data_IF_477012927612
#
_entry.id   IF_477012927612
#
_cell.length_a   1.000
_cell.length_b   1.000
_cell.length_c   1.000
_cell.angle_alpha   90.00
_cell.angle_beta   90.00
_cell.angle_gamma   90.00
#
_symmetry.space_group_name_H-M   'P 1'
#
loop_
_entity.id
_entity.type
_entity.pdbx_description
1 polymer ?
#
# COMPACT_ATOMS: atom_id res chain seq x y z
N UNK A 1 3.48 48.28 -56.35
CA UNK A 1 3.69 47.38 -55.42
C UNK A 1 4.00 46.16 -56.15
N UNK A 2 5.07 45.71 -56.34
CA UNK A 2 5.84 44.52 -56.59
C UNK A 2 5.85 43.03 -55.69
N UNK A 3 4.71 42.33 -55.99
CA UNK A 3 4.24 41.24 -55.14
C UNK A 3 5.69 40.56 -55.72
N UNK A 4 6.61 40.44 -54.33
CA UNK A 4 7.19 38.98 -54.22
C UNK A 4 7.18 38.15 -53.72
N UNK A 5 6.98 37.42 -55.30
CA UNK A 5 6.75 35.99 -55.32
C UNK A 5 7.11 34.88 -54.69
N UNK A 6 6.51 34.68 -52.80
CA UNK A 6 7.25 33.50 -52.01
C UNK A 6 6.97 32.30 -53.47
N UNK A 7 8.22 31.73 -52.98
CA UNK A 7 7.96 30.48 -53.86
C UNK A 7 8.04 29.44 -52.48
N UNK A 8 6.85 28.39 -53.31
CA UNK A 8 6.47 27.11 -52.29
C UNK A 8 7.28 26.11 -52.98
N UNK A 9 7.12 25.15 -52.53
CA UNK A 9 7.46 23.84 -53.04
C UNK A 9 7.51 22.67 -52.03
N UNK A 10 6.10 21.92 -52.49
CA UNK A 10 5.88 20.79 -51.98
C UNK A 10 6.65 19.61 -52.42
N UNK A 11 6.54 18.90 -51.10
CA UNK A 11 7.74 17.68 -51.41
C UNK A 11 6.84 16.38 -50.40
N UNK A 12 6.66 15.40 -51.38
CA UNK A 12 5.77 13.97 -50.90
C UNK A 12 7.09 12.71 -50.85
N UNK A 13 7.12 12.21 -49.60
CA UNK A 13 7.54 10.77 -49.47
C UNK A 13 6.37 9.69 -49.41
N UNK A 14 6.60 8.31 -50.34
CA UNK A 14 5.80 7.43 -50.07
C UNK A 14 6.60 6.29 -50.06
N UNK A 15 6.38 5.38 -49.03
CA UNK A 15 6.75 4.40 -48.56
C UNK A 15 6.05 3.29 -48.94
N UNK A 16 5.76 2.15 -49.36
CA UNK A 16 5.44 0.96 -49.95
C UNK A 16 6.00 -0.09 -49.35
N UNK A 17 5.59 -0.68 -48.47
CA UNK A 17 6.30 -2.19 -47.47
C UNK A 17 5.11 -3.26 -47.75
N UNK A 18 5.50 -4.26 -47.04
CA UNK A 18 4.98 -5.10 -46.27
C UNK A 18 4.88 -5.58 -45.10
N UNK A 19 4.13 -5.44 -43.99
CA UNK A 19 4.31 -6.33 -42.59
C UNK A 19 4.53 -7.53 -42.68
N UNK A 20 5.63 -7.94 -41.31
CA UNK A 20 5.56 -9.57 -41.27
C UNK A 20 4.30 -9.83 -41.04
N UNK A 21 3.12 -9.49 -41.06
CA UNK A 21 1.48 -10.18 -41.03
C UNK A 21 1.36 -9.98 -42.42
N UNK A 22 2.07 -9.98 -43.79
CA UNK A 22 1.79 -10.25 -45.14
C UNK A 22 0.37 -9.05 -45.44
N UNK A 23 0.35 -7.92 -44.47
CA UNK A 23 0.00 -6.80 -44.77
C UNK A 23 0.82 -5.36 -45.81
N UNK A 24 -0.18 -5.15 -47.02
CA UNK A 24 0.45 -3.95 -47.51
C UNK A 24 0.14 -2.78 -46.65
N UNK A 25 1.50 -2.24 -46.31
CA UNK A 25 1.44 -0.67 -45.98
C UNK A 25 1.86 0.59 -46.72
N UNK A 26 1.57 1.37 -46.89
CA UNK A 26 1.43 2.47 -47.40
C UNK A 26 1.89 3.79 -46.53
N UNK A 27 3.00 4.18 -46.24
CA UNK A 27 3.01 5.45 -45.53
C UNK A 27 3.54 6.87 -46.17
N UNK A 28 3.31 7.48 -46.01
CA UNK A 28 3.11 9.23 -46.37
C UNK A 28 3.46 10.16 -45.45
N UNK A 29 4.92 11.00 -45.97
CA UNK A 29 5.37 12.37 -45.38
C UNK A 29 5.26 13.30 -46.18
N UNK A 30 4.33 14.30 -46.13
CA UNK A 30 4.37 15.30 -46.97
C UNK A 30 4.87 16.82 -45.84
N UNK A 31 6.13 17.25 -46.62
CA UNK A 31 6.88 18.69 -46.52
C UNK A 31 6.60 19.81 -47.23
N UNK A 32 6.42 21.13 -46.69
CA UNK A 32 6.28 21.95 -47.81
C UNK A 32 7.49 22.95 -46.83
N UNK A 33 8.38 23.07 -48.33
CA UNK A 33 9.23 24.31 -48.16
C UNK A 33 8.67 26.16 -49.09
N UNK A 34 9.24 26.96 -47.96
CA UNK A 34 8.62 28.25 -48.48
C UNK A 34 10.17 29.24 -48.14
N UNK A 35 10.26 30.00 -49.83
CA UNK A 35 11.35 30.21 -49.51
C UNK A 35 10.64 31.87 -49.29
N UNK A 36 11.32 32.42 -47.96
CA UNK A 36 10.52 34.15 -47.50
C UNK A 36 11.45 35.26 -48.18
N UNK A 37 10.59 36.60 -48.24
CA UNK A 37 11.48 37.37 -49.23
C UNK A 37 12.40 38.01 -48.75
N UNK A 38 13.35 37.52 -48.15
CA UNK A 38 14.65 37.71 -47.57
C UNK A 38 15.76 36.51 -48.16
N UNK A 39 15.35 35.38 -48.92
CA UNK A 39 15.88 34.51 -49.23
C UNK A 39 16.22 33.20 -47.89
N UNK A 40 15.55 33.42 -47.10
CA UNK A 40 15.31 32.52 -45.73
C UNK A 40 14.65 31.17 -46.62
N UNK A 41 14.49 30.10 -46.53
CA UNK A 41 14.09 29.16 -46.74
C UNK A 41 13.54 28.28 -45.48
N UNK A 42 12.71 28.53 -45.50
CA UNK A 42 11.76 27.55 -44.51
C UNK A 42 10.72 25.99 -44.78
N UNK A 43 11.00 25.05 -44.28
CA UNK A 43 10.66 23.62 -44.22
C UNK A 43 9.64 23.48 -43.06
N UNK A 44 8.39 23.18 -43.62
CA UNK A 44 7.63 22.39 -42.90
C UNK A 44 7.29 21.62 -42.90
N UNK A 45 7.23 20.34 -41.92
CA UNK A 45 6.41 19.16 -42.13
C UNK A 45 5.42 19.16 -41.91
N UNK A 46 4.65 18.63 -42.77
CA UNK A 46 2.96 18.86 -42.82
C UNK A 46 2.53 17.44 -41.89
N UNK A 47 1.19 16.74 -41.92
CA UNK A 47 1.25 15.63 -41.03
C UNK A 47 1.46 14.21 -42.29
N UNK A 48 1.69 13.15 -41.14
CA UNK A 48 2.01 11.71 -41.76
C UNK A 48 0.90 10.99 -41.90
N UNK A 49 0.52 10.50 -42.94
CA UNK A 49 -0.66 8.97 -43.21
C UNK A 49 -0.11 7.81 -43.10
N UNK A 50 -0.84 6.97 -42.77
CA UNK A 50 -0.28 5.99 -42.99
C UNK A 50 -1.48 5.11 -43.45
N UNK A 51 -1.81 4.05 -44.94
CA UNK A 51 -2.67 3.09 -45.18
C UNK A 51 -2.17 1.94 -45.05
N UNK A 52 -3.25 1.17 -44.61
CA UNK A 52 -3.35 -0.33 -43.84
C UNK A 52 -3.77 -1.21 -44.59
N UNK A 53 -3.59 -2.09 -45.54
CA UNK A 53 -4.34 -3.27 -46.65
C UNK A 53 -4.67 -4.35 -45.82
N UNK A 54 -5.38 -4.88 -44.68
CA UNK A 54 -5.18 -6.14 -44.79
C UNK A 54 -5.77 -7.10 -46.56
N UNK A 55 -4.63 -7.98 -46.05
CA UNK A 55 -4.68 -9.07 -47.27
C UNK A 55 -4.51 -8.60 -49.03
N UNK A 56 -3.90 -7.68 -49.17
CA UNK A 56 -4.66 -6.86 -50.29
C UNK A 56 -5.84 -6.68 -50.58
N UNK A 57 -6.69 -6.49 -49.65
CA UNK A 57 -7.91 -5.84 -50.54
C UNK A 57 -7.87 -4.47 -50.96
N UNK A 58 -8.89 -3.69 -51.44
CA UNK A 58 -9.00 -2.36 -51.80
C UNK A 58 -8.94 -1.41 -51.30
N UNK A 59 -9.49 -1.64 -49.67
CA UNK A 59 -10.24 -0.77 -48.78
C UNK A 59 -8.90 -0.53 -47.62
N UNK A 60 -8.17 -0.04 -48.11
CA UNK A 60 -6.86 0.38 -46.30
C UNK A 60 -7.38 1.60 -45.43
N UNK A 61 -7.27 0.73 -44.43
CA UNK A 61 -7.58 1.56 -43.13
C UNK A 61 -6.55 2.92 -43.00
N UNK A 62 -6.68 4.09 -42.80
CA UNK A 62 -5.86 5.45 -42.94
C UNK A 62 -5.74 5.55 -41.40
N UNK A 63 -4.42 5.74 -41.04
CA UNK A 63 -3.71 6.39 -39.64
C UNK A 63 -3.06 7.24 -39.54
N UNK A 64 -3.12 8.68 -38.80
CA UNK A 64 -2.71 10.04 -38.79
C UNK A 64 -1.88 10.05 -37.82
N UNK A 65 -0.80 11.01 -38.08
CA UNK A 65 0.06 11.28 -37.04
C UNK A 65 -0.59 12.36 -36.21
N UNK A 66 -1.68 12.81 -36.18
CA UNK A 66 -2.88 13.27 -34.94
C UNK A 66 -3.06 12.71 -34.22
N UNK A 67 -3.51 11.32 -34.65
CA UNK A 67 -3.86 9.87 -33.66
C UNK A 67 -3.29 9.15 -32.93
N UNK A 68 -1.87 9.27 -33.06
CA UNK A 68 -1.10 8.01 -33.02
C UNK A 68 0.61 8.36 -33.32
N UNK A 69 1.35 7.92 -32.60
CA UNK A 69 2.69 8.01 -32.20
C UNK A 69 2.85 7.13 -33.85
N UNK A 70 3.34 7.88 -35.13
CA UNK A 70 3.46 7.48 -36.77
C UNK A 70 4.53 6.53 -36.36
N UNK A 71 5.68 7.34 -35.74
CA UNK A 71 7.03 6.69 -35.52
C UNK A 71 6.75 5.35 -35.14
N UNK A 72 5.97 5.19 -34.13
CA UNK A 72 6.28 4.26 -33.08
C UNK A 72 5.43 2.68 -33.79
N UNK A 73 4.09 3.49 -34.67
CA UNK A 73 3.78 2.62 -35.48
C UNK A 73 4.03 1.98 -36.42
N UNK A 74 5.03 2.64 -37.28
CA UNK A 74 5.74 2.41 -38.35
C UNK A 74 6.84 1.30 -38.44
N UNK A 75 7.51 0.95 -36.93
CA UNK A 75 8.63 0.42 -36.37
C UNK A 75 7.57 -0.72 -36.08
N UNK A 76 6.23 -1.04 -35.37
CA UNK A 76 5.43 -1.77 -35.20
C UNK A 76 5.30 -2.84 -36.68
N UNK A 77 4.90 -1.87 -37.70
CA UNK A 77 4.75 -2.78 -39.00
C UNK A 77 5.92 -3.28 -39.52
N UNK A 78 7.07 -2.95 -39.41
CA UNK A 78 8.39 -2.86 -39.92
C UNK A 78 8.83 -4.36 -39.38
N UNK A 79 8.34 -4.75 -37.97
CA UNK A 79 8.40 -5.82 -37.58
C UNK A 79 9.58 -5.67 -36.55
N UNK A 80 10.30 -4.07 -36.50
CA UNK A 80 10.98 -4.17 -34.86
C UNK A 80 10.86 -2.65 -34.43
N UNK A 81 9.79 -3.03 -33.43
CA UNK A 81 9.43 -1.96 -32.67
C UNK A 81 10.52 -1.37 -31.81
N UNK A 82 11.45 -1.68 -31.10
CA UNK A 82 12.65 -1.26 -30.42
C UNK A 82 13.91 -0.81 -31.01
N UNK A 83 14.15 -1.30 -31.98
CA UNK A 83 14.81 -1.10 -33.08
C UNK A 83 15.27 0.33 -33.71
N UNK A 84 14.81 1.25 -33.38
CA UNK A 84 14.82 2.72 -33.78
C UNK A 84 16.36 3.00 -34.50
N UNK A 85 17.28 3.04 -33.45
CA UNK A 85 18.57 3.00 -33.34
C UNK A 85 18.99 2.00 -34.27
N UNK A 86 19.06 0.83 -34.94
CA UNK A 86 19.38 -0.15 -35.77
C UNK A 86 18.99 0.97 -37.34
N UNK A 87 18.17 1.58 -36.85
CA UNK A 87 17.71 1.73 -38.51
C UNK A 87 18.12 3.19 -38.95
N UNK A 88 18.40 4.12 -37.53
CA UNK A 88 18.66 5.22 -37.96
C UNK A 88 20.69 5.43 -38.31
N UNK A 89 21.14 4.62 -37.80
CA UNK A 89 22.71 4.27 -37.58
C UNK A 89 23.35 3.13 -37.93
N UNK A 90 22.71 2.47 -38.66
CA UNK A 90 22.57 0.60 -39.41
C UNK A 90 22.25 1.32 -40.84
N UNK A 91 20.61 0.96 -40.81
CA UNK A 91 20.16 0.72 -41.97
C UNK A 91 19.66 1.71 -43.32
N UNK A 92 19.71 2.97 -41.77
CA UNK A 92 19.51 4.36 -43.09
C UNK A 92 20.57 5.28 -42.72
N UNK A 93 21.81 4.70 -42.75
CA UNK A 93 22.98 5.50 -41.84
C UNK A 93 23.23 6.88 -43.17
N UNK A 94 23.03 7.79 -42.36
CA UNK A 94 23.72 8.88 -43.78
C UNK A 94 25.45 8.50 -44.13
N UNK A 95 25.46 9.19 -45.69
CA UNK A 95 26.71 9.10 -46.19
C UNK A 95 27.87 9.21 -45.64
N UNK A 96 27.46 10.60 -44.82
CA UNK A 96 28.86 11.51 -44.19
C UNK A 96 29.11 10.72 -42.86
N UNK A 97 28.30 9.99 -42.13
CA UNK A 97 28.31 9.19 -40.94
C UNK A 97 28.58 8.15 -41.24
N UNK A 98 28.72 7.03 -41.93
CA UNK A 98 28.96 5.68 -42.96
C UNK A 98 30.40 5.08 -42.22
N UNK A 99 31.33 5.71 -42.14
CA UNK A 99 33.08 5.43 -41.58
C UNK A 99 32.17 5.65 -39.48
N UNK A 100 31.14 5.66 -38.86
CA UNK A 100 31.22 5.64 -37.63
C UNK A 100 31.33 4.23 -36.84
N UNK A 101 31.59 3.13 -37.60
CA UNK A 101 32.23 1.40 -36.95
C UNK A 101 33.54 2.01 -37.09
N UNK A 102 34.34 2.75 -37.83
CA UNK A 102 35.58 2.49 -38.00
C UNK A 102 36.05 3.98 -37.15
N UNK A 103 35.61 4.33 -37.17
CA UNK A 103 35.69 5.64 -36.08
C UNK A 103 36.18 5.19 -34.37
N UNK A 104 37.31 5.07 -34.41
CA UNK A 104 38.31 4.45 -33.00
C UNK A 104 37.12 4.29 -31.67
N UNK A 105 37.05 3.10 -31.33
CA UNK A 105 36.23 2.64 -30.05
C UNK A 105 36.73 2.90 -29.15
N UNK A 106 36.54 4.38 -29.36
CA UNK A 106 36.04 4.92 -27.84
C UNK A 106 35.40 4.41 -27.08
N UNK A 107 35.43 3.90 -25.76
CA UNK A 107 34.16 3.44 -24.99
C UNK A 107 32.97 4.13 -24.75
N UNK A 108 32.72 5.49 -25.49
CA UNK A 108 31.69 6.12 -25.45
C UNK A 108 31.49 6.45 -26.89
N UNK A 109 31.27 5.64 -28.05
CA UNK A 109 30.04 5.99 -29.26
C UNK A 109 29.22 6.12 -28.97
N UNK A 110 28.02 6.93 -28.67
CA UNK A 110 26.71 7.32 -28.93
C UNK A 110 26.02 5.75 -29.52
N UNK A 111 26.61 5.96 -30.76
CA UNK A 111 25.49 5.07 -31.43
C UNK A 111 25.43 3.79 -31.25
N UNK A 112 26.69 3.19 -30.27
CA UNK A 112 27.10 2.19 -30.02
C UNK A 112 25.79 1.81 -28.86
N UNK A 113 25.71 2.79 -28.07
CA UNK A 113 25.01 2.65 -26.45
C UNK A 113 23.49 3.13 -26.97
N UNK A 114 23.74 3.37 -28.37
CA UNK A 114 22.02 3.87 -28.95
C UNK A 114 21.07 2.50 -29.18
N UNK A 115 22.37 1.63 -30.02
CA UNK A 115 22.01 0.35 -30.66
C UNK A 115 21.66 -0.61 -29.32
N UNK A 116 22.42 -0.95 -28.36
CA UNK A 116 22.53 -1.68 -27.62
C UNK A 116 21.88 -1.20 -26.36
N UNK A 117 21.06 -0.17 -26.06
CA UNK A 117 20.30 0.56 -24.67
C UNK A 117 21.23 0.25 -23.42
N UNK A 118 22.60 0.23 -23.64
CA UNK A 118 23.16 -0.10 -22.65
C UNK A 118 22.78 0.63 -21.31
N UNK A 119 22.74 2.15 -21.58
CA UNK A 119 21.98 3.02 -20.72
C UNK A 119 21.40 2.64 -19.94
N UNK A 120 20.34 2.08 -20.68
CA UNK A 120 18.56 1.79 -20.53
C UNK A 120 19.02 0.90 -19.63
N UNK A 121 19.55 -0.48 -20.05
CA UNK A 121 20.06 -1.96 -19.06
C UNK A 121 20.93 -1.52 -17.68
N UNK A 122 21.83 -0.47 -17.82
CA UNK A 122 22.50 -0.29 -16.55
C UNK A 122 21.47 0.53 -15.32
N UNK A 123 20.35 1.28 -15.48
CA UNK A 123 19.58 2.01 -14.74
C UNK A 123 18.37 0.99 -14.70
N UNK A 124 18.29 -0.10 -15.53
CA UNK A 124 17.17 -1.16 -15.20
C UNK A 124 17.81 -1.87 -14.22
N UNK A 125 18.61 -2.17 -14.40
CA UNK A 125 19.94 -2.77 -12.68
C UNK A 125 19.93 -2.27 -12.04
N UNK A 126 20.23 -1.18 -12.22
CA UNK A 126 20.66 0.13 -10.16
C UNK A 126 18.92 -0.08 -9.77
N UNK A 127 17.97 0.21 -10.42
CA UNK A 127 16.43 0.35 -10.20
C UNK A 127 16.37 -1.35 -9.02
N UNK A 128 16.33 -2.13 -9.72
CA UNK A 128 16.09 -3.47 -9.33
C UNK A 128 17.18 -3.52 -8.20
N UNK A 129 18.53 -2.86 -7.98
CA UNK A 129 19.21 -3.14 -6.66
C UNK A 129 18.53 -2.20 -5.93
N UNK A 130 18.20 -1.33 -6.13
CA UNK A 130 16.96 -0.07 -4.75
C UNK A 130 15.96 -1.05 -4.46
N UNK A 131 15.34 -1.37 -5.36
CA UNK A 131 14.47 -2.14 -4.87
C UNK A 131 14.62 -2.98 -3.83
N UNK A 132 15.38 -4.09 -4.58
CA UNK A 132 15.22 -5.18 -3.22
C UNK A 132 16.38 -4.35 -1.98
N UNK A 133 17.11 -3.46 -1.72
CA UNK A 133 17.43 -2.48 -0.87
C UNK A 133 16.47 -1.97 0.04
N UNK A 134 15.28 -1.89 -0.73
CA UNK A 134 13.82 -0.88 0.25
C UNK A 134 13.13 -2.61 0.63
N UNK A 135 13.13 -3.26 0.22
CA UNK A 135 12.53 -5.08 0.24
C UNK A 135 13.09 -4.83 1.64
N UNK A 136 14.52 -4.95 1.97
CA UNK A 136 15.59 -5.67 3.05
C UNK A 136 15.20 -5.18 4.01
N UNK A 137 15.03 -3.87 4.19
CA UNK A 137 14.81 -2.65 5.19
C UNK A 137 13.34 -2.87 5.69
N UNK A 138 12.92 -2.96 4.64
CA UNK A 138 10.98 -3.27 5.17
C UNK A 138 10.87 -4.79 5.70
N UNK A 139 11.65 -5.68 5.40
CA UNK A 139 11.53 -6.86 5.73
C UNK A 139 12.36 -6.67 7.75
N UNK A 140 13.15 -6.25 7.24
CA UNK A 140 14.08 -6.20 8.70
C UNK A 140 13.35 -5.46 9.66
N UNK A 141 12.29 -4.07 9.66
CA UNK A 141 11.51 -3.40 10.14
C UNK A 141 10.32 -4.40 10.53
N UNK A 142 9.57 -5.20 9.50
CA UNK A 142 8.47 -5.62 9.83
C UNK A 142 8.72 -6.93 10.75
N UNK A 143 10.34 -7.75 10.66
CA UNK A 143 10.90 -8.84 11.59
C UNK A 143 10.83 -8.25 13.03
N UNK A 144 11.35 -6.84 13.16
CA UNK A 144 11.34 -6.38 14.48
C UNK A 144 10.34 -6.45 15.29
N UNK A 145 9.30 -5.53 14.54
CA UNK A 145 7.74 -5.61 14.86
C UNK A 145 7.13 -6.63 15.32
N UNK A 146 7.15 -7.96 14.38
CA UNK A 146 6.59 -9.23 14.81
C UNK A 146 7.48 -9.89 16.34
N UNK A 147 8.68 -9.97 16.35
CA UNK A 147 8.89 -10.28 17.32
C UNK A 147 8.95 -9.38 18.76
N UNK A 148 8.40 -7.62 18.33
CA UNK A 148 8.31 -7.15 19.59
C UNK A 148 6.60 -7.79 19.94
N UNK A 149 5.90 -7.79 18.83
CA UNK A 149 4.37 -8.33 19.20
C UNK A 149 4.53 -9.73 19.56
N UNK A 150 5.36 -10.35 19.54
CA UNK A 150 5.52 -12.11 20.28
C UNK A 150 6.16 -11.88 21.54
N UNK A 151 7.36 -10.54 22.28
CA UNK A 151 7.04 -10.45 23.55
C UNK A 151 6.06 -10.08 24.35
N UNK A 152 5.08 -8.58 23.47
CA UNK A 152 4.19 -8.51 24.45
C UNK A 152 3.34 -10.05 24.47
N UNK A 153 2.97 -10.58 24.03
CA UNK A 153 2.06 -11.80 23.46
C UNK A 153 2.41 -12.81 24.84
N UNK A 154 3.69 -13.05 25.30
CA UNK A 154 3.83 -13.67 26.63
C UNK A 154 3.66 -12.81 27.66
N UNK A 155 4.23 -11.89 27.71
CA UNK A 155 3.76 -10.76 29.03
C UNK A 155 2.58 -10.75 28.98
N UNK A 156 1.25 -10.47 27.79
CA UNK A 156 -0.26 -10.98 28.51
C UNK A 156 -0.52 -12.04 29.00
N UNK A 157 -0.02 -12.93 27.97
CA UNK A 157 -0.40 -14.39 28.42
C UNK A 157 0.04 -14.61 30.35
N UNK A 158 1.58 -13.69 30.98
CA UNK A 158 1.75 -14.12 32.02
C UNK A 158 0.91 -13.43 33.02
N UNK A 159 0.82 -12.01 32.52
CA UNK A 159 -0.25 -11.26 33.20
C UNK A 159 -2.17 -11.71 33.41
N UNK A 160 -2.42 -12.86 32.29
CA UNK A 160 -3.90 -13.32 32.62
C UNK A 160 -3.62 -14.29 33.53
N UNK A 161 -2.39 -14.89 33.21
CA UNK A 161 -2.43 -16.10 34.70
C UNK A 161 -2.43 -15.70 35.72
N UNK A 162 -1.59 -14.20 36.34
CA UNK A 162 -1.86 -13.75 37.63
C UNK A 162 -3.20 -13.12 37.32
N UNK A 163 -3.74 -12.81 36.48
CA UNK A 163 -5.15 -12.09 37.08
C UNK A 163 -5.98 -13.58 37.51
N UNK A 164 -5.82 -14.34 36.72
CA UNK A 164 -6.29 -15.54 37.01
C UNK A 164 -6.27 -16.23 37.99
N UNK A 165 -5.37 -16.42 38.66
CA UNK A 165 -4.99 -16.55 40.04
C UNK A 165 -5.90 -15.55 41.49
N UNK A 166 -5.41 -13.81 40.99
CA UNK A 166 -5.72 -13.45 41.70
C UNK A 166 -7.36 -13.24 41.90
N UNK A 167 -8.34 -13.62 40.92
CA UNK A 167 -9.95 -13.85 40.67
C UNK A 167 -10.37 -15.34 41.57
N UNK A 168 -9.27 -16.43 41.57
CA UNK A 168 -9.48 -17.62 42.08
C UNK A 168 -9.77 -16.91 43.89
N UNK A 169 -8.28 -16.59 44.42
CA UNK A 169 -8.34 -15.92 45.69
C UNK A 169 -9.27 -15.37 46.25
N UNK A 170 -9.82 -14.32 45.43
CA UNK A 170 -10.68 -13.41 45.72
C UNK A 170 -11.51 -14.01 45.41
N UNK A 171 -12.23 -15.10 45.23
CA UNK A 171 -13.69 -15.94 45.45
C UNK A 171 -13.50 -16.71 46.30
N UNK A 172 -12.15 -17.21 46.81
CA UNK A 172 -12.36 -18.20 47.72
C UNK A 172 -11.86 -16.99 49.12
N UNK A 173 -11.61 -15.58 49.38
CA UNK A 173 -11.76 -14.68 50.45
C UNK A 173 -13.48 -14.16 50.78
N UNK A 174 -14.15 -14.16 49.64
CA UNK A 174 -15.47 -13.91 49.30
C UNK A 174 -16.12 -15.05 50.47
N UNK A 175 -15.81 -16.39 49.84
CA UNK A 175 -16.47 -17.71 50.74
C UNK A 175 -16.20 -17.82 51.90
N UNK A 176 -15.34 -17.17 52.07
CA UNK A 176 -14.57 -17.34 54.00
C UNK A 176 -15.53 -16.44 54.44
N UNK A 177 -15.73 -15.04 53.87
CA UNK A 177 -16.37 -13.68 54.64
C UNK A 177 -17.50 -14.29 54.59
N UNK A 178 -18.37 -14.82 53.46
CA UNK A 178 -20.08 -15.08 53.44
C UNK A 178 -19.89 -16.39 55.25
N UNK A 179 -18.74 -17.46 55.56
CA UNK A 179 -18.83 -18.30 55.97
C UNK A 179 -19.00 -17.47 57.55
N UNK A 180 -17.89 -16.35 58.08
CA UNK A 180 -17.98 -15.57 59.13
C UNK A 180 -19.23 -14.90 59.16
N UNK A 181 -19.32 -14.50 58.11
CA UNK A 181 -20.93 -13.61 58.29
C UNK A 181 -21.66 -14.11 58.77
N UNK A 182 -21.93 -15.47 58.32
CA UNK A 182 -23.04 -16.82 59.37
C UNK A 182 -23.00 -16.84 60.29
N UNK A 183 -21.64 -16.93 60.87
CA UNK A 183 -21.83 -17.31 62.14
C UNK A 183 -21.38 -15.68 62.88
N UNK A 184 -21.57 -14.85 62.62
CA UNK A 184 -21.72 -13.73 63.23
C UNK A 184 -23.29 -13.73 63.46
N UNK A 185 -24.28 -13.98 62.15
CA UNK A 185 -25.44 -13.53 62.23
C UNK A 185 -25.84 -14.96 63.55
N UNK A 186 -25.61 -15.91 63.58
CA UNK A 186 -26.00 -17.40 64.15
C UNK A 186 -25.37 -17.12 65.69
N UNK A 187 -24.42 -16.20 65.84
CA UNK A 187 -23.84 -15.23 67.12
C UNK A 187 -24.63 -14.53 68.04
N UNK A 188 -25.36 -13.77 66.94
CA UNK A 188 -26.11 -12.20 67.18
C UNK A 188 -27.82 -13.20 67.28
N UNK A 189 -27.98 -13.92 66.67
CA UNK A 189 -29.09 -14.57 67.58
C UNK A 189 -29.06 -15.02 68.68
N UNK A 190 -28.43 -16.23 69.09
CA UNK A 190 -28.21 -16.29 70.21
C UNK A 190 -28.08 -15.83 71.42
N UNK A 191 -27.51 -14.63 71.13
CA UNK A 191 -26.76 -12.90 71.96
C UNK A 191 -28.49 -12.71 72.44
N UNK A 192 -29.03 -12.64 71.23
CA UNK A 192 -30.50 -11.75 71.40
C UNK A 192 -31.56 -12.92 72.45
N UNK A 193 -31.52 -14.02 72.03
CA UNK A 193 -31.94 -15.07 72.73
C UNK A 193 -32.20 -15.36 73.84
N UNK A 194 -30.11 -15.51 74.60
CA UNK A 194 -30.00 -15.18 75.70
C UNK A 194 -30.46 -14.19 76.24
N UNK A 195 -30.38 -12.28 75.73
CA UNK A 195 -31.00 -11.72 76.12
C UNK A 195 -32.16 -11.55 76.35
N UNK A 196 -33.49 -12.00 75.87
CA UNK A 196 -34.75 -12.80 76.51
C UNK A 196 -34.97 -13.27 77.43
N UNK A 197 -34.26 -14.65 77.51
CA UNK A 197 -34.00 -15.20 78.52
C UNK A 197 -34.01 -14.41 79.98
N UNK A 198 -32.83 -13.71 80.01
CA UNK A 198 -32.21 -12.75 81.11
C UNK A 198 -33.38 -11.98 81.60
N UNK A 199 -34.11 -11.24 80.25
CA UNK A 199 -35.33 -10.61 80.54
C UNK A 199 -36.51 -11.19 81.55
N UNK A 200 -36.72 -12.36 80.56
CA UNK A 200 -37.83 -13.04 81.01
C UNK A 200 -37.63 -13.87 82.83
N UNK A 201 -36.06 -13.84 83.32
CA UNK A 201 -36.00 -14.40 84.06
C UNK A 201 -35.77 -13.07 85.26
N UNK A 202 -35.39 -11.76 85.36
CA UNK A 202 -35.94 -10.53 85.67
C UNK A 202 -37.12 -10.19 86.18
N UNK A 203 -38.15 -11.04 84.87
CA UNK A 203 -39.54 -10.09 85.41
C UNK A 203 -40.08 -11.57 86.32
N UNK A 204 -39.71 -13.02 85.91
CA UNK A 204 -40.13 -13.34 87.04
C UNK A 204 -39.66 -13.24 88.10
N UNK A 205 -38.27 -12.68 88.51
CA UNK A 205 -37.79 -12.20 90.07
C UNK A 205 -38.51 -10.95 90.24
N UNK A 206 -38.96 -10.13 89.12
CA UNK A 206 -39.65 -9.15 90.51
C UNK A 206 -41.42 -9.68 90.26
N UNK A 207 -42.08 -10.54 89.89
CA UNK A 207 -43.06 -11.20 90.25
C UNK A 207 -43.09 -12.12 91.16
N UNK A 208 -41.98 -11.90 92.08
CA UNK A 208 -41.48 -12.94 93.26
C UNK A 208 -41.06 -11.84 94.64
N UNK A 209 -41.82 -10.46 94.59
CA UNK A 209 -41.93 -9.85 95.71
C UNK A 209 -43.14 -9.68 96.41
N UNK A 210 -43.32 -10.29 97.61
CA UNK A 210 -44.66 -10.56 98.63
C UNK A 210 -44.69 -9.24 99.00
N UNK A 211 -45.68 -8.68 98.86
CA UNK A 211 -46.51 -7.79 99.89
C UNK A 211 -47.49 -8.32 100.32
N UNK A 212 -47.14 -8.71 102.11
CA UNK A 212 -47.64 -8.80 103.47
C UNK A 212 -47.25 -8.04 104.14
N UNK A 213 -48.16 -6.36 104.56
CA UNK A 213 -47.97 -6.17 105.71
C UNK A 213 -49.14 -6.49 106.18
N UNK A 214 -48.95 -6.43 107.89
CA UNK A 214 -49.90 -7.16 109.39
C UNK A 214 -49.53 -8.46 110.00
N UNK A 215 -49.76 -8.56 111.00
CA UNK A 215 -49.36 -7.55 112.26
C UNK A 215 -49.71 -8.70 113.22
N UNK A 216 -49.34 -8.58 114.49
CA UNK A 216 -49.44 -9.44 115.70
C UNK A 216 -48.11 -10.17 115.95
N UNK A 217 -47.30 -9.95 116.75
CA UNK A 217 -47.61 -9.56 118.09
C UNK A 217 -47.27 -10.46 119.45
N UNK A 218 -46.77 -10.23 120.59
CA UNK A 218 -45.99 -10.66 121.57
C UNK A 218 -44.58 -11.40 121.10
N UNK A 219 -43.60 -10.51 122.45
CA UNK A 219 -43.37 -10.24 123.71
C UNK A 219 -42.60 -11.36 124.21
N UNK A 220 -41.41 -11.20 125.20
CA UNK A 220 -40.80 -11.94 126.00
C UNK A 220 -39.60 -12.51 125.75
N UNK A 221 -38.22 -11.70 125.98
CA UNK A 221 -37.60 -11.94 127.01
C UNK A 221 -36.58 -12.65 127.87
N UNK A 222 -35.22 -12.48 127.30
CA UNK A 222 -34.40 -12.60 128.90
C UNK A 222 -33.33 -11.95 128.62
#
# INVERSE_FOLDING_TARGET
IQNAKTQKVDALIKLRFRDVRNKDIVACSRMTNVLGKEGKSTTKSDEQTMKVYPHGGERGIAISSKTIDFKAEMLIHLGIPDYKAILENVVFCNQENSTWNFRSLRAENPKFDDIFQLTGFVKFVEKGRNRLKELIETYSLARADFEGALAIQGEKQIAQARVDTRQDELKQAMERQREVQKEMNDLTKSLRDAGQQLQLLRDASHQRRPLTHSDRGCRFSR
#
